data_IF_679804962898
#
_entry.id   IF_679804962898
#
_cell.length_a   1.000
_cell.length_b   1.000
_cell.length_c   1.000
_cell.angle_alpha   90.00
_cell.angle_beta   90.00
_cell.angle_gamma   90.00
#
_symmetry.space_group_name_H-M   'P 1'
#
loop_
_entity.id
_entity.type
_entity.pdbx_description
1 polymer ?
#
# COMPACT_ATOMS: atom_id res chain seq x y z
N UNK A 1 21.07 -57.27 -24.80
CA UNK A 1 20.87 -55.97 -25.21
C UNK A 1 19.98 -55.23 -24.55
N UNK A 2 21.07 -54.66 -23.52
CA UNK A 2 20.38 -53.77 -22.25
C UNK A 2 20.52 -52.27 -23.05
N UNK A 3 19.13 -51.64 -23.02
CA UNK A 3 18.42 -50.29 -23.14
C UNK A 3 18.89 -49.55 -22.22
N UNK A 4 19.95 -48.56 -22.39
CA UNK A 4 20.50 -47.63 -21.22
C UNK A 4 19.28 -46.26 -21.86
N UNK A 5 18.21 -46.48 -20.71
CA UNK A 5 17.43 -45.27 -20.64
C UNK A 5 18.43 -43.70 -20.66
N UNK A 6 18.62 -43.11 -20.99
CA UNK A 6 19.11 -41.95 -20.82
C UNK A 6 18.09 -40.83 -20.24
N UNK A 7 18.21 -40.91 -18.91
CA UNK A 7 17.44 -40.00 -18.29
C UNK A 7 17.81 -38.27 -18.37
N UNK A 8 17.12 -37.57 -19.13
CA UNK A 8 17.38 -36.45 -18.92
C UNK A 8 17.18 -35.82 -18.20
N UNK A 9 18.04 -35.10 -17.86
CA UNK A 9 18.17 -34.36 -16.50
C UNK A 9 17.62 -32.46 -17.48
N UNK A 10 16.64 -32.82 -16.39
CA UNK A 10 15.42 -31.49 -16.49
C UNK A 10 16.41 -30.36 -15.92
N UNK A 11 16.81 -28.96 -17.16
CA UNK A 11 17.51 -27.99 -16.52
C UNK A 11 16.25 -27.51 -15.52
N UNK A 12 17.19 -27.33 -14.52
CA UNK A 12 16.78 -26.50 -13.15
C UNK A 12 16.26 -25.38 -13.95
N UNK A 13 15.12 -24.56 -12.87
CA UNK A 13 14.51 -24.26 -13.79
C UNK A 13 15.41 -22.35 -13.14
N UNK A 14 15.70 -21.48 -13.99
CA UNK A 14 16.64 -20.45 -13.46
C UNK A 14 15.38 -19.22 -13.52
N UNK A 15 15.07 -18.32 -12.45
CA UNK A 15 14.38 -16.99 -12.56
C UNK A 15 15.23 -16.05 -13.01
N UNK A 16 14.76 -15.07 -14.03
CA UNK A 16 15.21 -13.64 -14.06
C UNK A 16 15.62 -12.83 -13.27
N UNK A 17 17.18 -12.84 -13.43
CA UNK A 17 17.89 -12.37 -12.00
C UNK A 17 17.35 -10.55 -11.95
N UNK A 18 16.85 -9.69 -12.97
CA UNK A 18 16.16 -8.74 -13.05
C UNK A 18 15.10 -8.26 -14.23
N UNK A 19 14.24 -7.29 -13.81
CA UNK A 19 13.25 -7.15 -14.16
C UNK A 19 13.51 -5.94 -14.96
N UNK A 20 13.64 -6.19 -17.17
CA UNK A 20 13.26 -4.84 -17.38
C UNK A 20 12.26 -4.53 -17.48
N UNK A 21 12.24 -3.24 -17.23
CA UNK A 21 10.92 -2.12 -17.08
C UNK A 21 11.36 -1.12 -18.57
N UNK A 22 10.26 -1.01 -19.28
CA UNK A 22 9.95 -0.26 -20.25
C UNK A 22 9.95 1.10 -19.59
N UNK A 23 10.69 1.46 -20.14
CA UNK A 23 10.78 3.93 -20.06
C UNK A 23 9.90 4.08 -20.37
N UNK A 24 8.33 3.75 -20.85
CA UNK A 24 7.34 4.04 -21.47
C UNK A 24 6.19 4.08 -20.40
N UNK A 25 6.30 3.35 -19.18
CA UNK A 25 5.45 3.58 -17.85
C UNK A 25 5.16 4.30 -17.33
N UNK A 26 3.78 5.24 -17.58
CA UNK A 26 3.45 6.61 -16.85
C UNK A 26 3.43 6.76 -15.42
N UNK A 27 4.51 7.67 -15.10
CA UNK A 27 4.74 7.44 -13.31
C UNK A 27 3.87 8.24 -12.96
N UNK A 28 2.68 8.87 -13.10
CA UNK A 28 2.12 10.03 -12.74
C UNK A 28 0.56 9.19 -12.50
N UNK A 29 -0.17 9.53 -11.55
CA UNK A 29 -1.37 8.92 -11.31
C UNK A 29 -2.27 10.87 -10.56
N UNK A 30 -1.60 11.63 -10.62
CA UNK A 30 -2.04 12.34 -9.54
C UNK A 30 -3.06 13.36 -10.61
N UNK A 31 -4.56 13.51 -10.11
CA UNK A 31 -5.66 13.93 -10.74
C UNK A 31 -6.32 14.69 -10.39
N UNK A 32 -6.89 15.99 -10.47
CA UNK A 32 -6.98 16.94 -9.77
C UNK A 32 -8.17 16.76 -8.74
N UNK A 33 -9.04 15.70 -8.52
CA UNK A 33 -9.39 14.92 -7.59
C UNK A 33 -8.41 14.92 -6.33
N UNK A 34 -7.09 14.46 -6.43
CA UNK A 34 -6.11 14.43 -5.85
C UNK A 34 -5.73 15.93 -5.02
N UNK A 35 -5.52 16.97 -5.29
CA UNK A 35 -5.87 18.12 -4.87
C UNK A 35 -6.77 18.62 -4.71
N UNK A 36 -8.49 18.31 -5.00
CA UNK A 36 -9.11 18.74 -4.54
C UNK A 36 -9.30 18.12 -2.76
N UNK A 37 -8.70 16.47 -2.86
CA UNK A 37 -9.05 15.91 -1.54
C UNK A 37 -7.79 16.73 -0.44
N UNK A 38 -6.45 17.03 -0.95
CA UNK A 38 -5.36 17.83 -0.04
C UNK A 38 -6.19 19.05 -0.13
N UNK A 39 -6.76 20.27 -0.55
CA UNK A 39 -6.92 21.48 0.03
C UNK A 39 -8.33 21.30 1.16
N UNK A 40 -9.19 20.05 0.68
CA UNK A 40 -10.33 19.62 1.70
C UNK A 40 -10.43 18.76 2.87
N UNK A 41 -9.08 18.44 2.82
CA UNK A 41 -8.32 18.05 4.03
C UNK A 41 -7.39 18.96 5.11
N UNK A 42 -6.95 20.11 4.63
CA UNK A 42 -6.39 21.15 4.71
C UNK A 42 -7.23 22.05 5.71
N UNK A 43 -8.41 22.39 5.06
CA UNK A 43 -9.47 22.80 5.72
C UNK A 43 -10.00 22.14 6.73
N UNK A 44 -10.20 21.32 7.28
CA UNK A 44 -11.04 20.23 8.01
C UNK A 44 -9.78 20.44 9.49
N UNK A 45 -8.08 20.01 8.51
CA UNK A 45 -6.99 19.96 10.01
C UNK A 45 -7.07 20.61 11.83
N UNK A 46 -7.36 22.13 11.22
CA UNK A 46 -7.69 22.74 12.60
C UNK A 46 -8.67 21.97 13.86
N UNK A 47 -9.48 21.20 13.26
CA UNK A 47 -10.60 20.56 13.87
C UNK A 47 -10.19 19.07 14.42
N UNK A 48 -8.88 18.82 13.85
CA UNK A 48 -8.67 17.40 13.85
C UNK A 48 -6.97 17.08 14.95
N UNK A 49 -7.62 16.28 16.00
CA UNK A 49 -6.70 15.91 16.91
C UNK A 49 -5.66 15.00 17.03
N UNK A 50 -6.12 14.00 16.02
CA UNK A 50 -5.43 12.45 15.84
C UNK A 50 -5.43 12.89 14.43
N UNK A 51 -4.45 12.04 13.36
CA UNK A 51 -4.39 11.33 12.20
C UNK A 51 -4.02 9.77 12.47
N UNK A 52 -4.82 8.90 11.66
CA UNK A 52 -4.21 7.92 11.28
C UNK A 52 -3.91 7.76 9.57
N UNK A 53 -3.06 7.43 8.94
CA UNK A 53 -1.94 7.38 8.58
C UNK A 53 -2.10 5.43 8.13
N UNK A 54 -2.85 5.55 7.16
CA UNK A 54 -2.97 4.13 6.29
C UNK A 54 -2.12 3.79 4.99
N UNK A 55 -1.51 3.06 5.51
CA UNK A 55 0.37 2.21 4.60
C UNK A 55 -0.73 0.84 4.31
N UNK A 56 -0.46 0.63 3.06
CA UNK A 56 -0.59 -0.90 2.91
C UNK A 56 1.26 -1.77 3.53
N UNK A 57 1.33 -2.73 4.26
CA UNK A 57 2.19 -3.43 4.79
C UNK A 57 3.12 -3.98 3.85
N UNK A 58 2.29 -4.40 2.26
CA UNK A 58 3.15 -4.98 1.36
C UNK A 58 4.37 -3.85 0.58
N UNK A 59 3.96 -2.73 0.75
CA UNK A 59 4.47 -1.55 0.29
C UNK A 59 5.00 -0.60 1.09
N UNK A 60 5.55 -0.71 2.30
CA UNK A 60 5.52 0.16 3.78
C UNK A 60 5.96 1.57 3.34
N UNK A 61 6.82 1.21 2.53
CA UNK A 61 8.29 2.58 2.07
C UNK A 61 7.83 2.99 1.00
N UNK A 62 7.27 2.24 -0.19
CA UNK A 62 6.86 2.45 -1.10
C UNK A 62 5.22 3.61 -1.05
N UNK A 63 4.88 3.53 -0.77
CA UNK A 63 3.21 4.28 -0.26
C UNK A 63 3.55 5.46 0.79
N UNK A 64 4.79 5.75 1.50
CA UNK A 64 4.94 6.93 1.70
C UNK A 64 4.54 8.18 1.02
N UNK A 65 4.02 8.97 1.34
CA UNK A 65 3.33 10.03 0.76
C UNK A 65 4.17 11.51 0.81
N UNK A 66 5.27 11.97 0.47
CA UNK A 66 5.72 13.53 1.02
C UNK A 66 4.77 14.47 0.86
N UNK A 67 3.57 14.59 0.37
CA UNK A 67 2.38 15.42 0.23
C UNK A 67 2.04 15.86 1.78
N UNK A 68 1.56 14.14 2.03
CA UNK A 68 0.53 14.26 3.42
C UNK A 68 1.62 13.98 4.72
N UNK A 69 2.94 13.70 4.36
CA UNK A 69 4.03 14.09 5.58
C UNK A 69 4.18 15.43 5.89
N UNK A 70 4.88 16.17 4.66
CA UNK A 70 4.57 17.95 4.66
C UNK A 70 3.27 18.78 5.30
N UNK A 71 2.28 17.93 4.89
CA UNK A 71 1.09 18.63 5.31
C UNK A 71 0.67 18.13 6.43
N UNK A 72 1.02 17.07 7.34
CA UNK A 72 0.33 16.74 8.47
C UNK A 72 2.00 17.00 9.51
N UNK A 73 2.99 17.56 9.07
CA UNK A 73 4.11 17.89 10.18
C UNK A 73 3.70 18.33 11.44
N UNK A 74 4.02 17.47 12.63
CA UNK A 74 4.22 18.56 13.75
C UNK A 74 2.41 17.76 14.48
N UNK A 75 2.19 17.06 13.84
CA UNK A 75 0.66 16.39 14.58
C UNK A 75 0.91 15.47 15.21
N UNK A 76 0.15 15.09 16.14
CA UNK A 76 -0.34 13.55 16.65
C UNK A 76 -0.19 12.58 15.31
N UNK A 77 0.28 11.46 15.36
CA UNK A 77 -0.47 10.69 14.47
C UNK A 77 -0.24 8.93 14.36
N UNK A 78 -1.22 8.11 14.07
CA UNK A 78 -0.76 6.73 14.24
C UNK A 78 -0.44 6.03 12.73
N UNK A 79 0.26 5.57 12.45
CA UNK A 79 0.54 5.05 11.42
C UNK A 79 -0.11 3.55 11.35
N UNK A 80 -0.91 3.08 10.58
CA UNK A 80 -1.55 2.42 10.44
C UNK A 80 -1.03 1.52 9.43
N UNK A 81 -0.54 0.06 9.64
CA UNK A 81 0.03 -0.69 8.42
C UNK A 81 -0.94 -1.63 8.46
N UNK A 82 -1.97 -1.44 7.38
CA UNK A 82 -3.31 -2.31 6.49
C UNK A 82 -2.85 -3.87 6.30
N UNK A 83 -3.31 -4.67 5.95
CA UNK A 83 -3.68 -6.00 5.47
C UNK A 83 -2.16 -6.32 6.08
N UNK A 84 -1.52 -6.64 7.09
CA UNK A 84 -0.73 -7.06 7.77
C UNK A 84 -0.25 -8.84 7.12
N UNK A 85 -1.92 -9.12 7.13
CA UNK A 85 -1.98 -10.57 6.96
C UNK A 85 -1.70 -11.28 5.62
N UNK A 86 -1.27 -9.95 4.90
CA UNK A 86 -0.89 -10.25 3.40
C UNK A 86 0.70 -10.67 3.30
N UNK A 87 1.37 -9.91 4.14
CA UNK A 87 3.06 -9.68 4.28
C UNK A 87 3.84 -10.69 3.95
N UNK A 88 3.64 -11.69 4.52
CA UNK A 88 3.96 -13.13 4.99
C UNK A 88 3.35 -14.25 5.49
N UNK A 89 3.99 -15.41 4.84
CA UNK A 89 2.77 -16.56 5.51
C UNK A 89 2.70 -16.59 6.61
N UNK A 90 1.36 -17.35 7.10
CA UNK A 90 1.33 -17.56 8.66
C UNK A 90 2.54 -18.07 9.38
N UNK A 91 3.25 -18.68 8.96
CA UNK A 91 4.30 -19.63 9.49
C UNK A 91 5.38 -18.44 10.14
N UNK A 92 5.84 -17.62 9.13
CA UNK A 92 6.78 -16.95 9.48
C UNK A 92 6.60 -15.41 11.00
N UNK A 93 6.56 -16.10 11.97
CA UNK A 93 5.81 -15.18 13.13
C UNK A 93 7.11 -13.98 13.50
N UNK A 94 8.35 -15.17 13.58
CA UNK A 94 9.95 -13.99 13.65
C UNK A 94 10.23 -13.12 13.04
N UNK A 95 9.95 -13.52 11.13
CA UNK A 95 10.11 -12.78 10.88
C UNK A 95 9.26 -11.17 10.72
N UNK A 96 7.94 -11.52 10.79
CA UNK A 96 6.74 -10.58 10.72
C UNK A 96 7.19 -9.45 12.02
N UNK A 97 7.37 -10.15 13.03
CA UNK A 97 7.65 -9.31 14.32
C UNK A 97 9.11 -8.32 14.35
N UNK A 98 10.56 -8.89 13.55
CA UNK A 98 11.16 -8.32 12.79
C UNK A 98 10.97 -7.30 11.99
N UNK A 99 10.08 -7.32 11.21
CA UNK A 99 9.73 -6.20 10.40
C UNK A 99 9.16 -4.91 10.67
N UNK A 100 8.39 -6.04 11.82
CA UNK A 100 7.07 -4.34 12.98
C UNK A 100 8.47 -3.65 13.37
N UNK A 101 9.23 -4.55 14.26
CA UNK A 101 10.09 -3.55 14.87
C UNK A 101 10.90 -2.40 14.35
N UNK A 102 11.57 -2.88 12.65
CA UNK A 102 12.72 -2.06 11.99
C UNK A 102 11.53 -0.80 11.60
N UNK A 103 10.09 -1.09 11.21
CA UNK A 103 9.09 -0.35 10.91
C UNK A 103 9.00 0.82 11.84
N UNK A 104 8.75 0.58 13.26
CA UNK A 104 8.73 1.58 13.92
C UNK A 104 9.36 2.19 14.46
N UNK A 105 11.07 1.68 14.63
CA UNK A 105 11.97 2.06 14.43
C UNK A 105 12.19 3.60 13.44
N UNK A 106 11.88 3.22 11.90
CA UNK A 106 12.18 3.77 10.97
C UNK A 106 11.37 5.23 11.31
N UNK A 107 9.72 5.10 12.19
CA UNK A 107 9.06 6.02 12.14
C UNK A 107 9.26 6.59 13.49
N UNK A 108 10.18 6.28 14.45
CA UNK A 108 10.77 7.29 15.52
C UNK A 108 10.78 8.72 15.44
N UNK A 109 10.55 9.65 16.18
CA UNK A 109 11.22 11.02 15.64
C UNK A 109 11.82 11.31 16.45
N UNK A 110 13.00 11.76 15.19
CA UNK A 110 14.03 12.44 15.33
C UNK A 110 14.16 13.70 16.75
N UNK A 111 14.54 13.74 17.52
CA UNK A 111 14.87 14.85 18.43
C UNK A 111 14.44 16.07 17.89
N UNK A 112 13.40 16.46 18.59
CA UNK A 112 13.08 18.18 17.95
C UNK A 112 11.76 18.04 17.30
N UNK A 113 11.27 17.25 16.78
CA UNK A 113 9.65 17.32 15.97
C UNK A 113 8.74 16.73 16.86
N UNK A 114 7.74 17.93 16.85
CA UNK A 114 6.40 18.22 17.18
C UNK A 114 5.46 17.06 16.91
N UNK A 115 4.61 16.49 17.34
CA UNK A 115 3.57 15.96 17.52
C UNK A 115 4.03 14.16 17.69
N UNK A 116 3.68 13.53 18.30
CA UNK A 116 3.82 11.99 18.94
C UNK A 116 3.59 11.13 17.85
N UNK A 117 4.58 10.33 17.08
CA UNK A 117 4.10 8.96 16.10
C UNK A 117 4.06 7.99 16.70
N UNK A 118 3.13 6.62 16.23
CA UNK A 118 3.03 5.58 16.83
C UNK A 118 2.38 4.37 15.46
N UNK A 119 3.40 3.53 15.84
CA UNK A 119 2.98 2.07 14.30
C UNK A 119 2.23 1.65 14.60
N UNK A 120 1.17 1.41 14.52
CA UNK A 120 -0.25 -0.25 14.86
C UNK A 120 0.44 -1.42 13.55
N UNK A 121 0.86 -2.25 13.44
CA UNK A 121 -0.21 -3.20 12.28
C UNK A 121 -1.58 -3.51 12.46
N UNK A 122 -2.12 -3.73 11.61
CA UNK A 122 -4.01 -4.20 11.25
C UNK A 122 -4.14 -5.32 10.36
N UNK A 123 -4.73 -6.70 10.58
CA UNK A 123 -5.54 -7.32 9.78
C UNK A 123 -7.17 -7.17 10.03
N UNK A 124 -8.27 -6.35 9.06
CA UNK A 124 -9.17 -6.49 9.24
C UNK A 124 -9.98 -7.73 9.67
N UNK A 125 -9.39 -8.53 9.41
CA UNK A 125 -9.95 -10.40 9.47
C UNK A 125 -9.67 -10.12 10.90
N UNK A 126 -9.14 -9.63 11.76
CA UNK A 126 -8.11 -10.28 12.94
C UNK A 126 -8.67 -9.24 14.05
N UNK A 127 -9.41 -9.47 15.00
CA UNK A 127 -10.85 -8.30 15.37
C UNK A 127 -9.43 -7.81 17.04
N UNK A 128 -8.38 -8.45 17.44
CA UNK A 128 -7.47 -8.58 18.26
C UNK A 128 -6.33 -7.02 17.54
N UNK A 129 -6.24 -7.13 16.70
CA UNK A 129 -5.21 -5.88 15.90
C UNK A 129 -5.84 -5.06 15.25
N UNK A 130 -7.60 -4.73 15.10
CA UNK A 130 -8.17 -3.65 15.14
C UNK A 130 -8.63 -3.10 16.96
N UNK A 131 -9.24 -3.80 17.83
CA UNK A 131 -8.97 -3.80 19.08
C UNK A 131 -8.07 -2.91 19.76
N UNK A 132 -6.90 -3.15 19.40
CA UNK A 132 -5.16 -3.08 19.76
C UNK A 132 -5.53 -1.37 19.34
N UNK A 133 -5.41 -0.58 17.93
CA UNK A 133 -5.65 0.18 17.34
C UNK A 133 -6.57 0.89 18.00
N UNK A 134 -7.86 0.60 18.58
CA UNK A 134 -8.90 1.46 19.04
C UNK A 134 -8.27 1.71 20.41
N UNK A 135 -7.66 0.88 21.13
CA UNK A 135 -7.11 1.08 22.45
C UNK A 135 -6.32 2.30 22.27
N UNK A 136 -4.51 2.30 21.33
CA UNK A 136 -4.28 3.11 21.25
C UNK A 136 -4.76 4.66 20.74
N UNK A 137 -5.99 4.80 20.35
CA UNK A 137 -6.72 5.75 20.03
C UNK A 137 -7.53 6.73 21.02
N UNK A 138 -8.07 5.76 22.02
CA UNK A 138 -8.91 5.98 23.31
C UNK A 138 -8.01 6.79 24.28
N UNK A 139 -6.11 5.70 24.60
CA UNK A 139 -5.30 6.28 24.89
C UNK A 139 -4.86 8.14 24.69
N UNK A 140 -4.80 8.50 23.08
CA UNK A 140 -4.62 9.90 22.52
C UNK A 140 -6.17 10.52 23.08
N UNK A 141 -7.38 10.15 22.91
CA UNK A 141 -8.74 10.84 23.22
C UNK A 141 -8.34 11.12 25.05
N UNK A 142 -8.19 10.36 25.62
CA UNK A 142 -8.27 10.74 27.15
C UNK A 142 -6.95 11.64 27.24
N UNK A 143 -5.98 11.79 26.76
CA UNK A 143 -4.46 12.57 26.63
C UNK A 143 -4.75 13.85 26.32
N UNK A 144 -5.34 14.26 25.36
CA UNK A 144 -6.47 15.39 25.21
C UNK A 144 -7.18 16.21 25.75
N UNK A 145 -7.77 14.88 26.95
CA UNK A 145 -8.43 16.05 27.89
C UNK A 145 -9.69 16.85 27.40
N UNK A 146 -10.36 16.28 25.86
CA UNK A 146 -11.06 17.37 25.21
C UNK A 146 -12.96 16.88 25.75
N UNK A 147 -14.00 17.91 26.54
CA UNK A 147 -14.66 17.97 26.20
C UNK A 147 -15.66 17.16 25.42
N UNK A 148 -15.17 17.80 24.11
CA UNK A 148 -15.77 17.64 23.29
C UNK A 148 -15.76 16.47 22.21
N UNK A 149 -14.66 15.66 22.91
CA UNK A 149 -14.24 14.30 22.65
C UNK A 149 -13.22 14.14 21.73
N UNK A 150 -12.56 13.46 21.20
CA UNK A 150 -11.30 13.19 19.88
C UNK A 150 -12.22 13.15 18.64
N UNK A 151 -11.58 14.41 17.28
CA UNK A 151 -11.96 13.81 15.82
C UNK A 151 -10.51 13.39 15.25
N UNK A 152 -10.78 12.17 14.75
CA UNK A 152 -9.37 11.93 14.23
C UNK A 152 -9.67 12.17 12.28
N UNK A 153 -8.74 12.13 11.77
CA UNK A 153 -8.78 12.06 10.53
C UNK A 153 -7.99 11.03 9.48
N UNK A 154 -8.75 10.04 8.64
CA UNK A 154 -8.03 8.93 7.98
C UNK A 154 -7.43 9.08 6.71
N UNK A 155 -6.02 9.24 6.19
CA UNK A 155 -5.82 9.70 5.43
C UNK A 155 -4.71 8.14 4.84
N UNK A 156 -4.28 8.63 3.34
CA UNK A 156 -3.22 7.61 2.78
C UNK A 156 -3.74 7.25 1.54
N UNK A 157 -2.58 6.58 0.84
CA UNK A 157 -2.78 6.20 -0.59
C UNK A 157 -4.36 5.73 -0.80
N UNK A 158 -4.94 5.76 -2.42
CA UNK A 158 -5.80 5.38 -2.51
C UNK A 158 -5.48 3.66 -2.16
N UNK A 159 -6.80 3.08 -2.11
CA UNK A 159 -6.78 1.06 -1.47
C UNK A 159 -5.84 0.90 -0.11
N UNK A 160 -5.49 2.18 0.33
CA UNK A 160 -4.29 1.60 1.66
C UNK A 160 -5.47 0.90 2.45
N UNK A 161 -6.71 0.68 2.65
CA UNK A 161 -7.69 0.41 2.86
C UNK A 161 -8.12 1.20 4.13
N UNK A 162 -8.61 2.79 3.92
CA UNK A 162 -9.06 3.60 5.57
C UNK A 162 -10.59 3.47 5.23
N UNK A 163 -11.23 3.32 4.28
CA UNK A 163 -12.66 3.04 4.54
C UNK A 163 -12.80 1.88 5.40
N UNK A 164 -12.19 0.60 5.03
CA UNK A 164 -12.21 -0.99 5.46
C UNK A 164 -11.79 -0.58 6.82
N UNK A 165 -10.96 0.51 7.37
CA UNK A 165 -10.15 0.30 8.71
C UNK A 165 -11.30 1.30 9.76
N UNK A 166 -12.06 2.64 8.78
CA UNK A 166 -13.21 2.93 9.79
C UNK A 166 -14.25 1.71 10.29
N UNK A 167 -14.43 1.38 8.83
CA UNK A 167 -15.63 -0.01 8.97
C UNK A 167 -15.45 -0.90 10.29
N UNK A 168 -14.32 -1.16 10.46
CA UNK A 168 -13.56 -2.18 11.22
C UNK A 168 -13.34 -1.64 12.70
N UNK A 169 -13.21 -0.04 12.58
CA UNK A 169 -13.40 0.29 14.19
C UNK A 169 -14.35 0.69 14.87
N UNK A 170 -15.41 1.24 13.74
CA UNK A 170 -16.81 1.42 14.27
C UNK A 170 -17.76 -0.33 14.34
N UNK A 171 -17.32 -1.40 14.00
CA UNK A 171 -17.86 -2.78 14.28
C UNK A 171 -17.25 -3.49 15.76
N UNK A 172 -15.99 -2.61 15.67
CA UNK A 172 -15.13 -3.53 17.37
C UNK A 172 -15.47 -2.06 18.47
N UNK A 173 -15.99 -0.82 17.84
CA UNK A 173 -15.85 0.10 19.26
C UNK A 173 -17.38 0.26 19.47
N UNK A 174 -18.32 0.26 18.78
CA UNK A 174 -19.62 0.41 18.81
C UNK A 174 -20.50 -0.73 18.61
N UNK A 175 -20.22 -1.84 18.15
CA UNK A 175 -20.68 -2.81 17.66
C UNK A 175 -22.08 -2.43 16.31
N UNK A 176 -22.05 -1.36 15.84
CA UNK A 176 -22.62 -0.56 14.60
C UNK A 176 -22.07 -1.18 13.06
N UNK A 177 -22.82 -1.30 12.44
CA UNK A 177 -23.18 -1.89 10.86
C UNK A 177 -21.65 -0.71 10.07
N UNK A 178 -21.76 -1.10 8.98
CA UNK A 178 -20.57 -0.25 8.03
C UNK A 178 -21.32 0.73 7.50
N UNK A 179 -20.31 2.38 7.83
CA UNK A 179 -20.79 3.56 7.73
C UNK A 179 -20.24 4.11 6.01
N UNK A 180 -18.99 3.67 5.80
CA UNK A 180 -18.28 4.20 4.47
C UNK A 180 -18.40 2.90 3.56
N UNK A 181 -18.48 3.18 2.56
CA UNK A 181 -18.14 2.46 1.11
C UNK A 181 -17.30 2.25 0.71
N UNK A 182 -16.61 0.94 0.74
CA UNK A 182 -15.72 -0.25 0.55
C UNK A 182 -16.19 -0.29 -1.25
N UNK A 183 -14.54 -0.74 -1.87
CA UNK A 183 -14.66 -1.08 -2.97
C UNK A 183 -12.90 -1.82 -3.44
N UNK A 184 -12.72 -2.24 -4.35
CA UNK A 184 -11.26 -3.26 -4.91
C UNK A 184 -10.91 -2.02 -5.63
N UNK A 185 -11.26 -0.92 -6.39
CA UNK A 185 -11.30 0.17 -7.24
C UNK A 185 -11.27 1.71 -6.58
N UNK A 186 -10.04 2.03 -7.34
CA UNK A 186 -9.42 3.45 -6.18
C UNK A 186 -10.28 4.35 -6.62
N UNK A 187 -10.35 5.53 -5.56
CA UNK A 187 -11.19 6.50 -5.84
C UNK A 187 -12.52 6.16 -5.89
N UNK A 188 -13.23 5.56 -5.05
CA UNK A 188 -14.58 5.12 -3.98
C UNK A 188 -14.97 6.11 -3.59
N UNK A 189 -14.02 6.49 -2.52
CA UNK A 189 -14.56 7.93 -1.66
C UNK A 189 -14.12 8.78 -2.35
N UNK A 190 -14.88 9.86 -3.05
CA UNK A 190 -14.30 11.13 -3.46
C UNK A 190 -14.43 12.41 -3.09
N UNK A 191 -15.12 12.32 -1.64
CA UNK A 191 -15.07 13.58 -0.85
C UNK A 191 -14.30 13.22 1.00
N UNK A 192 -14.97 13.98 1.25
CA UNK A 192 -14.54 13.85 2.67
C UNK A 192 -16.28 13.28 3.26
N UNK A 193 -16.06 12.26 4.53
CA UNK A 193 -17.04 11.94 5.30
C UNK A 193 -17.53 12.30 6.17
N UNK A 194 -19.15 12.48 6.23
CA UNK A 194 -18.96 12.87 7.65
C UNK A 194 -18.73 12.25 8.88
N UNK A 195 -17.96 12.79 10.42
CA UNK A 195 -17.55 12.03 11.40
C UNK A 195 -18.83 11.27 11.92
N UNK A 196 -17.68 9.89 11.50
CA UNK A 196 -18.57 8.84 12.15
C UNK A 196 -17.72 8.02 13.33
N UNK A 197 -18.82 7.95 14.28
CA UNK A 197 -18.41 7.35 15.86
C UNK A 197 -18.02 6.26 15.98
N UNK A 198 -16.40 5.91 16.39
CA UNK A 198 -16.32 4.65 16.65
C UNK A 198 -15.79 4.49 18.11
N UNK A 199 -16.15 5.41 19.25
CA UNK A 199 -15.81 5.56 20.72
C UNK A 199 -17.15 5.86 21.47
N UNK A 200 -17.91 5.40 22.35
CA UNK A 200 -19.20 6.25 22.83
C UNK A 200 -18.40 7.02 23.29
N UNK A 201 -19.16 7.87 23.97
CA UNK A 201 -19.30 9.26 25.11
C UNK A 201 -19.04 8.55 26.28
N UNK A 202 -18.32 9.20 27.27
CA UNK A 202 -17.95 8.75 28.94
C UNK A 202 -19.23 9.10 29.53
N UNK A 203 -19.62 7.79 30.11
CA UNK A 203 -21.18 8.40 30.96
C UNK A 203 -20.83 9.97 32.08
N UNK A 204 -21.40 10.76 32.20
CA UNK A 204 -21.57 11.96 32.38
C UNK A 204 -21.82 12.09 33.74
N UNK A 205 -22.14 10.68 34.19
CA UNK A 205 -22.81 10.49 36.19
C UNK A 205 -22.29 8.87 36.46
N UNK A 206 -22.29 8.80 37.46
CA UNK A 206 -22.23 7.55 37.84
C UNK A 206 -23.41 6.92 38.13
N UNK A 207 -24.84 7.14 37.71
CA UNK A 207 -25.44 6.29 37.78
C UNK A 207 -26.38 6.12 37.11
N UNK A 208 -26.05 6.12 35.98
CA UNK A 208 -26.30 5.30 34.54
C UNK A 208 -25.64 3.87 34.28
N UNK A 209 -26.18 2.80 35.51
CA UNK A 209 -25.65 1.50 35.72
C UNK A 209 -26.18 0.56 34.30
N UNK A 210 -26.85 1.09 33.76
CA UNK A 210 -27.99 -0.16 32.87
C UNK A 210 -27.72 -0.28 31.55
N UNK A 211 -26.54 0.63 31.39
CA UNK A 211 -26.36 0.52 29.89
C UNK A 211 -24.57 -0.32 29.19
N UNK A 212 -23.75 -0.74 30.16
CA UNK A 212 -22.30 -0.47 30.10
C UNK A 212 -22.15 -2.04 30.46
N UNK A 213 -22.31 -2.22 28.84
CA UNK A 213 -21.61 -3.96 28.58
C UNK A 213 -20.26 -3.58 28.16
N UNK A 214 -19.62 -2.25 27.98
CA UNK A 214 -18.32 -2.28 27.31
C UNK A 214 -17.80 -0.93 28.52
N UNK A 215 -18.09 -0.85 29.86
CA UNK A 215 -16.94 0.25 30.20
C UNK A 215 -16.38 -0.12 30.68
N UNK A 216 -15.34 -0.89 30.24
CA UNK A 216 -13.93 -1.85 31.15
C UNK A 216 -12.89 -0.84 31.06
N UNK A 217 -12.54 0.29 30.52
CA UNK A 217 -11.81 1.01 30.59
C UNK A 217 -11.82 2.69 30.83
N UNK A 218 -11.85 3.06 32.33
CA UNK A 218 -11.98 4.01 33.11
C UNK A 218 -11.06 5.57 32.56
N UNK A 219 -11.08 5.61 30.92
CA UNK A 219 -10.64 6.72 30.17
C UNK A 219 -11.36 7.57 29.93
N UNK A 220 -11.61 8.60 30.17
CA UNK A 220 -12.12 10.03 30.17
C UNK A 220 -12.10 10.31 28.76
N UNK A 221 -12.73 10.38 27.57
CA UNK A 221 -12.96 10.64 26.22
C UNK A 221 -14.24 11.65 25.65
N UNK A 222 -14.50 12.30 26.79
CA UNK A 222 -15.70 13.34 26.49
C UNK A 222 -16.35 12.40 25.60
N UNK A 223 -16.97 13.57 24.56
CA UNK A 223 -18.15 12.75 23.81
C UNK A 223 -17.62 11.55 22.51
N UNK A 224 -16.61 11.47 22.94
CA UNK A 224 -16.26 10.12 22.27
C UNK A 224 -15.65 10.06 21.16
N UNK A 225 -14.90 9.34 20.61
CA UNK A 225 -13.90 9.55 19.12
C UNK A 225 -14.70 9.27 18.00
N UNK A 226 -14.92 10.23 16.67
CA UNK A 226 -15.07 10.90 15.41
C UNK A 226 -14.28 10.60 14.60
N UNK A 227 -13.97 9.47 13.25
CA UNK A 227 -13.60 9.77 12.84
C UNK A 227 -13.61 9.83 11.39
N UNK A 228 -13.03 10.52 10.39
CA UNK A 228 -13.42 11.27 9.05
C UNK A 228 -12.59 10.53 7.89
N UNK A 229 -13.19 9.84 7.27
CA UNK A 229 -12.44 9.51 6.27
C UNK A 229 -12.39 10.21 5.21
N UNK A 230 -11.27 10.44 4.32
CA UNK A 230 -10.67 11.15 3.20
C UNK A 230 -10.34 10.27 1.96
N UNK A 231 -10.62 11.17 0.51
CA UNK A 231 -10.45 10.19 -0.37
C UNK A 231 -8.70 9.89 -0.21
N UNK A 232 -8.55 8.60 -0.86
CA UNK A 232 -7.05 8.52 -1.20
C UNK A 232 -6.29 9.68 -1.93
N UNK A 233 -5.22 10.03 -1.33
CA UNK A 233 -4.45 10.90 -2.01
C UNK A 233 -2.79 10.68 -2.62
N UNK A 234 -2.96 10.01 -3.76
CA UNK A 234 -1.53 9.60 -4.49
C UNK A 234 -0.71 10.87 -4.56
N UNK A 235 0.52 10.77 -4.91
CA UNK A 235 2.21 10.97 -5.42
C UNK A 235 1.81 11.45 -6.72
N UNK A 236 2.09 13.00 -7.22
CA UNK A 236 2.31 13.75 -8.35
C UNK A 236 2.94 13.27 -9.45
N UNK A 237 4.39 12.35 -9.14
CA UNK A 237 5.14 11.71 -9.78
C UNK A 237 5.85 10.41 -8.43
N UNK A 238 5.94 9.85 -9.53
CA UNK A 238 6.82 8.57 -9.36
C UNK A 238 8.00 8.62 -9.78
N UNK A 239 8.89 8.63 -8.65
CA UNK A 239 10.26 8.88 -9.68
C UNK A 239 11.00 7.67 -10.29
N UNK A 240 10.76 6.33 -9.78
CA UNK A 240 11.33 5.21 -9.90
C UNK A 240 9.92 4.51 -10.46
N UNK A 241 10.15 3.58 -11.51
CA UNK A 241 9.43 2.94 -12.59
C UNK A 241 9.36 1.60 -11.24
N UNK A 242 9.96 1.17 -10.86
CA UNK A 242 9.76 -0.06 -10.08
C UNK A 242 8.67 0.10 -9.05
N UNK A 243 8.77 1.41 -8.23
CA UNK A 243 7.57 1.72 -7.45
C UNK A 243 6.76 1.99 -7.84
N UNK A 244 6.42 2.52 -9.03
CA UNK A 244 5.23 2.79 -9.79
C UNK A 244 4.37 0.74 -10.54
N UNK A 245 5.21 0.42 -10.68
CA UNK A 245 4.32 -0.81 -10.47
C UNK A 245 4.36 -1.49 -9.13
N UNK A 246 5.27 -1.34 -7.98
CA UNK A 246 4.21 -2.26 -6.91
C UNK A 246 3.39 -1.23 -6.42
N UNK A 247 3.37 -0.39 -6.33
CA UNK A 247 1.69 0.64 -6.30
C UNK A 247 0.64 0.44 -7.21
N UNK A 248 0.96 -0.20 -8.68
CA UNK A 248 -0.27 -1.09 -9.26
C UNK A 248 -0.31 -2.36 -9.06
N UNK A 249 0.47 -3.07 -8.37
CA UNK A 249 0.50 -4.66 -7.78
C UNK A 249 -0.69 -4.38 -7.20
N UNK A 250 -0.19 -3.31 -6.12
CA UNK A 250 -1.14 -3.63 -4.83
C UNK A 250 -2.55 -2.80 -4.95
N UNK A 251 -2.53 -2.36 -6.04
CA UNK A 251 -3.85 -1.72 -6.78
C UNK A 251 -4.58 -0.97 -6.30
N UNK A 252 -2.90 0.64 -5.62
CA UNK A 252 -3.32 2.19 -5.33
C UNK A 252 -3.43 2.63 -6.61
N UNK A 253 -2.89 2.35 -8.25
CA UNK A 253 -3.45 3.25 -9.28
C UNK A 253 -4.13 2.11 -9.52
N UNK A 254 -5.14 3.28 -10.16
CA UNK A 254 -6.47 2.76 -11.17
C UNK A 254 -5.82 1.07 -12.82
N UNK A 255 -6.22 0.19 -12.60
CA UNK A 255 -6.26 -0.69 -13.50
C UNK A 255 -6.28 -0.32 -14.50
N UNK A 256 -5.62 -0.74 -15.58
CA UNK A 256 -5.36 -0.32 -16.89
C UNK A 256 -4.62 1.17 -17.47
N UNK A 257 -3.93 1.95 -16.09
CA UNK A 257 -3.10 2.70 -16.19
C UNK A 257 -1.81 2.35 -16.78
N UNK A 258 -1.30 1.25 -15.97
CA UNK A 258 -0.18 0.36 -16.44
C UNK A 258 -0.77 -0.84 -17.28
N UNK A 259 0.11 -0.93 -18.34
CA UNK A 259 -0.96 -2.61 -18.80
C UNK A 259 -0.79 -3.71 -18.07
N UNK A 260 -2.19 -4.32 -17.79
CA UNK A 260 -2.15 -5.56 -16.95
C UNK A 260 -1.10 -6.73 -17.14
N UNK A 261 -0.75 -6.75 -18.80
CA UNK A 261 0.26 -8.13 -19.06
C UNK A 261 0.98 -7.16 -17.97
N UNK A 262 2.10 -6.24 -18.58
CA UNK A 262 2.99 -5.82 -17.47
C UNK A 262 3.06 -5.85 -16.31
N UNK A 263 1.98 -5.59 -15.62
CA UNK A 263 2.06 -5.88 -14.11
C UNK A 263 1.94 -7.09 -13.24
N UNK A 264 1.35 -8.10 -14.79
CA UNK A 264 1.28 -9.32 -14.50
C UNK A 264 2.58 -10.06 -14.61
N UNK A 265 3.32 -10.12 -15.48
CA UNK A 265 5.12 -9.81 -15.65
C UNK A 265 5.65 -9.42 -14.51
N UNK A 266 5.60 -8.30 -13.86
CA UNK A 266 6.37 -8.07 -13.37
C UNK A 266 6.19 -8.83 -11.41
N UNK A 267 4.85 -9.47 -11.86
CA UNK A 267 4.43 -10.09 -10.49
C UNK A 267 4.98 -11.40 -10.77
N UNK A 268 4.52 -12.44 -12.26
CA UNK A 268 5.66 -13.60 -12.30
C UNK A 268 7.03 -13.37 -11.89
N UNK A 269 7.97 -12.47 -12.33
CA UNK A 269 9.13 -11.96 -11.89
C UNK A 269 9.10 -11.96 -9.82
N UNK A 270 8.39 -12.03 -9.17
CA UNK A 270 8.55 -12.07 -7.97
C UNK A 270 7.95 -13.29 -7.21
N UNK A 271 7.19 -13.96 -7.80
CA UNK A 271 7.15 -15.11 -7.19
C UNK A 271 7.84 -15.96 -8.10
N UNK A 272 8.42 -16.46 -8.91
CA UNK A 272 9.49 -16.83 -9.55
C UNK A 272 10.88 -16.76 -8.85
N UNK A 273 11.19 -15.40 -8.05
CA UNK A 273 12.25 -14.63 -7.21
C UNK A 273 11.90 -15.87 -5.97
N UNK A 274 10.67 -15.93 -5.29
CA UNK A 274 10.58 -16.62 -4.09
C UNK A 274 10.36 -17.75 -4.25
N UNK A 275 9.15 -18.23 -4.86
CA UNK A 275 8.70 -19.85 -4.97
C UNK A 275 7.97 -19.69 -6.47
N UNK A 276 8.53 -20.47 -7.34
CA UNK A 276 7.53 -20.57 -8.55
C UNK A 276 6.27 -21.95 -7.93
N UNK A 277 6.98 -22.77 -7.39
CA UNK A 277 5.09 -23.68 -6.55
C UNK A 277 4.24 -22.95 -6.58
N UNK A 278 4.34 -21.33 -6.08
CA UNK A 278 3.30 -20.77 -5.81
C UNK A 278 1.98 -20.99 -6.99
N UNK A 279 2.57 -20.92 -8.08
CA UNK A 279 1.56 -20.68 -9.12
C UNK A 279 1.48 -22.16 -10.19
N UNK A 280 1.90 -23.33 -8.89
CA UNK A 280 2.03 -24.67 -10.11
C UNK A 280 0.78 -24.84 -10.06
N UNK A 281 -0.69 -24.63 -9.86
CA UNK A 281 -1.83 -25.35 -10.08
C UNK A 281 -2.32 -24.38 -10.87
N UNK A 282 -1.62 -23.19 -11.71
CA UNK A 282 -2.27 -22.61 -12.57
C UNK A 282 -1.14 -22.74 -14.20
N UNK A 283 -0.21 -22.69 -14.04
CA UNK A 283 0.78 -23.32 -14.67
C UNK A 283 2.00 -24.21 -13.91
N UNK A 284 1.57 -25.63 -14.75
CA UNK A 284 2.49 -26.83 -13.97
C UNK A 284 3.65 -26.66 -14.22
N UNK A 285 4.42 -25.78 -15.22
CA UNK A 285 5.84 -25.44 -15.28
C UNK A 285 6.30 -24.26 -15.47
N UNK A 286 7.43 -24.15 -14.48
CA UNK A 286 7.80 -22.91 -14.20
C UNK A 286 8.59 -21.94 -15.63
N UNK A 287 7.83 -20.85 -15.70
CA UNK A 287 8.54 -20.32 -16.69
C UNK A 287 8.67 -18.47 -16.61
N UNK A 288 9.49 -17.76 -17.23
CA UNK A 288 10.37 -16.70 -17.30
C UNK A 288 9.07 -15.60 -18.60
N UNK A 289 8.35 -16.14 -19.74
CA UNK A 289 7.28 -15.79 -20.31
C UNK A 289 6.25 -15.55 -20.27
N UNK A 290 5.84 -14.56 -19.97
CA UNK A 290 4.85 -13.64 -19.12
C UNK A 290 3.37 -14.36 -20.75
N UNK A 291 3.62 -14.46 -21.93
CA UNK A 291 2.60 -14.86 -22.58
C UNK A 291 2.42 -16.52 -22.45
N UNK A 292 3.14 -17.61 -22.38
CA UNK A 292 3.21 -18.68 -21.90
C UNK A 292 2.04 -18.81 -20.61
N UNK A 293 2.73 -17.96 -19.53
CA UNK A 293 1.73 -18.11 -18.14
C UNK A 293 0.49 -17.95 -18.63
N UNK A 294 0.41 -16.58 -19.07
CA UNK A 294 -0.94 -16.14 -19.56
C UNK A 294 -1.80 -16.86 -20.49
N UNK A 295 -1.64 -17.72 -21.54
CA UNK A 295 -1.68 -18.72 -21.77
C UNK A 295 -2.24 -19.67 -21.30
N UNK A 296 -1.52 -20.30 -19.84
CA UNK A 296 -2.09 -21.34 -19.25
C UNK A 296 -2.67 -20.88 -18.54
N UNK A 297 -2.72 -19.93 -17.42
CA UNK A 297 -4.02 -19.27 -17.00
C UNK A 297 -4.86 -19.05 -17.66
N UNK A 298 -5.18 -18.79 -18.93
CA UNK A 298 -6.45 -18.53 -19.54
C UNK A 298 -7.31 -19.91 -19.53
N UNK A 299 -6.16 -20.30 -19.85
CA UNK A 299 -7.27 -21.69 -20.60
C UNK A 299 -7.61 -22.79 -19.30
N UNK A 300 -6.98 -22.33 -17.92
CA UNK A 300 -7.19 -22.94 -17.03
C UNK A 300 -8.27 -22.10 -16.39
N UNK A 301 -8.83 -21.23 -16.05
CA UNK A 301 -8.99 -20.47 -15.58
C UNK A 301 -10.73 -20.04 -17.02
N UNK A 302 -10.42 -20.64 -17.82
CA UNK A 302 -11.89 -20.73 -19.21
C UNK A 302 -11.97 -19.08 -19.76
N UNK A 303 -10.99 -18.48 -19.42
CA UNK A 303 -10.94 -16.45 -20.26
C UNK A 303 -10.31 -17.03 -21.95
N UNK A 304 -11.20 -17.67 -22.26
CA UNK A 304 -10.52 -17.91 -24.04
C UNK A 304 -11.97 -17.05 -24.99
N UNK A 305 -11.35 -16.06 -25.80
CA UNK A 305 -11.66 -15.47 -26.57
C UNK A 305 -12.59 -16.27 -27.85
N UNK A 306 -13.32 -15.92 -28.64
CA UNK A 306 -13.77 -16.44 -29.79
C UNK A 306 -12.69 -17.40 -30.69
N UNK A 307 -13.01 -18.58 -31.07
CA UNK A 307 -12.09 -19.48 -31.87
C UNK A 307 -10.64 -19.48 -31.30
N UNK A 308 -10.92 -19.89 -29.48
CA UNK A 308 -9.91 -20.95 -29.01
C UNK A 308 -8.74 -19.58 -28.50
N UNK A 309 -8.68 -18.39 -28.72
CA UNK A 309 -7.65 -17.79 -28.47
C UNK A 309 -7.67 -17.64 -27.09
N UNK A 310 -6.38 -17.72 -26.06
CA UNK A 310 -6.38 -17.09 -24.96
C UNK A 310 -6.89 -15.59 -24.61
N UNK A 311 -7.61 -15.46 -23.78
CA UNK A 311 -7.74 -13.93 -23.61
C UNK A 311 -6.71 -13.74 -22.34
N UNK A 312 -5.46 -13.30 -22.93
CA UNK A 312 -3.82 -12.57 -22.21
C UNK A 312 -5.07 -11.85 -21.10
N UNK A 313 -5.05 -10.52 -21.42
CA UNK A 313 -5.26 -9.30 -20.59
C UNK A 313 -6.66 -9.80 -19.93
N UNK A 314 -7.27 -10.25 -19.65
CA UNK A 314 -8.53 -10.81 -18.63
C UNK A 314 -7.69 -11.99 -17.78
N UNK A 315 -6.84 -12.43 -18.39
CA UNK A 315 -6.10 -13.44 -17.46
C UNK A 315 -5.19 -12.76 -16.86
N UNK A 316 -4.19 -11.80 -17.00
CA UNK A 316 -3.45 -11.08 -16.13
C UNK A 316 -4.41 -10.21 -15.50
N UNK A 317 -5.71 -10.03 -15.47
CA UNK A 317 -6.18 -8.86 -14.10
C UNK A 317 -6.85 -9.88 -13.59
N UNK A 318 -7.10 -11.02 -13.58
CA UNK A 318 -7.36 -11.87 -13.05
C UNK A 318 -6.29 -12.49 -12.12
N UNK A 319 -5.14 -12.59 -12.52
CA UNK A 319 -4.18 -13.49 -11.69
C UNK A 319 -3.24 -12.54 -10.84
N UNK A 320 -3.36 -11.52 -10.96
CA UNK A 320 -3.31 -10.31 -10.16
C UNK A 320 -3.89 -9.91 -9.24
N UNK A 321 -5.33 -10.10 -9.60
CA UNK A 321 -6.23 -9.63 -8.30
C UNK A 321 -6.43 -10.86 -7.43
N UNK A 322 -5.94 -12.36 -8.08
CA UNK A 322 -5.83 -13.39 -6.97
C UNK A 322 -4.41 -13.42 -5.85
N UNK A 323 -3.37 -12.64 -6.55
CA UNK A 323 -2.05 -12.11 -5.39
C UNK A 323 -2.73 -11.25 -4.70
N UNK A 324 -3.69 -10.12 -5.18
CA UNK A 324 -4.35 -9.08 -3.96
C UNK A 324 -4.70 -9.86 -2.84
N UNK A 325 -5.34 -11.15 -3.48
CA UNK A 325 -6.00 -11.41 -1.82
C UNK A 325 -4.92 -12.36 -1.41
N UNK A 326 -4.07 -12.72 -1.80
CA UNK A 326 -3.19 -13.83 -1.28
C UNK A 326 -3.64 -14.82 -1.47
N UNK A 327 -3.78 -15.28 -2.71
CA UNK A 327 -4.04 -17.15 -2.94
C UNK A 327 -2.62 -17.49 -3.91
N UNK A 328 -2.02 -16.41 -4.09
CA UNK A 328 -0.22 -16.73 -4.89
C UNK A 328 0.62 -16.46 -4.11
N UNK A 329 0.81 -16.37 -2.90
CA UNK A 329 1.76 -15.81 -1.94
C UNK A 329 1.36 -15.20 -1.26
N UNK A 330 1.85 -14.70 -0.41
CA UNK A 330 1.79 -13.33 0.80
C UNK A 330 3.57 -13.21 1.27
N UNK A 331 3.73 -11.85 0.50
CA UNK A 331 5.04 -11.17 0.78
C UNK A 331 4.82 -9.71 0.50
N UNK A 332 5.66 -8.80 1.25
CA UNK A 332 6.36 -7.47 1.26
C UNK A 332 6.66 -6.99 -0.15
N UNK A 333 6.72 -6.05 -0.97
CA UNK A 333 7.57 -5.52 -2.06
C UNK A 333 8.63 -5.56 -2.01
N UNK A 334 8.77 -4.09 -0.99
CA UNK A 334 9.50 -3.26 -0.16
C UNK A 334 10.57 -4.26 0.51
N UNK A 335 11.92 -3.73 0.71
CA UNK A 335 12.92 -4.00 1.15
C UNK A 335 13.55 -3.29 2.35
N UNK A 336 12.29 -4.63 3.56
CA UNK A 336 12.48 -3.75 5.45
C UNK A 336 13.55 -4.29 5.82
N UNK A 337 14.68 -4.91 5.40
CA UNK A 337 15.67 -5.26 6.00
C UNK A 337 16.65 -3.95 6.59
N UNK A 338 17.78 -3.95 7.74
CA UNK A 338 18.42 -3.07 8.29
C UNK A 338 19.77 -2.19 6.80
N UNK A 339 19.74 -3.02 5.94
CA UNK A 339 20.54 -2.35 4.93
C UNK A 339 19.48 -1.94 3.97
N UNK A 340 18.25 -2.14 3.70
CA UNK A 340 16.98 -1.46 2.86
C UNK A 340 16.66 -0.19 3.44
N UNK A 341 16.50 -0.30 4.88
CA UNK A 341 16.26 0.91 5.34
C UNK A 341 17.10 2.30 5.18
N UNK A 342 18.46 1.80 5.58
CA UNK A 342 19.53 2.53 5.55
C UNK A 342 19.92 3.24 3.88
N UNK A 343 19.49 2.37 3.15
CA UNK A 343 19.88 2.95 1.70
C UNK A 343 18.40 3.82 1.28
N UNK A 344 17.68 3.78 2.11
CA UNK A 344 16.46 4.50 1.49
C UNK A 344 16.67 5.80 2.25
N UNK A 345 16.98 5.92 3.46
CA UNK A 345 17.62 6.96 4.28
C UNK A 345 18.31 8.17 3.38
N UNK A 346 19.52 7.18 2.91
CA UNK A 346 20.79 7.78 2.09
C UNK A 346 19.91 8.35 0.90
N UNK A 347 19.10 7.74 -0.08
CA UNK A 347 18.40 8.09 -1.11
C UNK A 347 17.74 9.49 -0.84
N UNK A 348 16.99 9.30 0.54
CA UNK A 348 16.03 10.71 0.57
C UNK A 348 17.10 11.74 1.24
N UNK A 349 18.12 11.24 1.37
CA UNK A 349 18.90 12.46 1.86
C UNK A 349 19.49 13.00 1.10
N UNK A 350 20.11 12.60 -0.52
CA UNK A 350 20.88 12.67 -1.20
C UNK A 350 19.45 13.68 -2.77
N UNK A 351 18.11 12.98 -2.46
CA UNK A 351 17.21 13.33 -3.18
C UNK A 351 16.80 15.24 -2.40
N UNK A 352 17.35 15.36 -1.33
CA UNK A 352 17.02 16.39 -0.46
C UNK A 352 15.70 16.85 -0.15
N UNK A 353 15.55 18.03 0.51
CA UNK A 353 14.29 18.47 0.46
C UNK A 353 13.29 19.19 -0.68
N UNK A 354 13.30 18.37 -1.85
CA UNK A 354 12.68 19.17 -2.69
C UNK A 354 11.88 18.63 -3.06
N UNK A 355 10.66 19.66 -2.63
CA UNK A 355 9.17 19.54 -3.41
C UNK A 355 9.29 18.30 -4.14
N UNK A 356 8.02 17.45 -3.87
CA UNK A 356 7.93 16.73 -4.98
C UNK A 356 7.58 17.62 -6.53
N UNK A 357 7.92 16.81 -7.79
CA UNK A 357 7.91 17.38 -8.60
C UNK A 357 6.62 17.60 -9.14
N UNK A 358 6.07 18.70 -9.50
CA UNK A 358 4.76 19.05 -10.25
C UNK A 358 5.24 18.23 -11.90
N UNK A 359 3.79 18.04 -12.13
CA UNK A 359 3.77 17.27 -13.04
C UNK A 359 4.60 18.04 -14.36
N UNK A 360 4.47 19.44 -14.54
CA UNK A 360 4.73 19.81 -15.62
C UNK A 360 6.97 20.15 -15.51
N UNK A 361 7.21 20.03 -14.32
CA UNK A 361 8.71 19.99 -13.67
C UNK A 361 9.22 18.61 -13.99
N UNK A 362 8.19 17.75 -13.92
CA UNK A 362 8.92 15.89 -14.26
C UNK A 362 8.95 15.61 -15.42
N UNK A 363 7.37 16.35 -15.90
CA UNK A 363 8.06 16.33 -17.67
C UNK A 363 9.29 17.42 -18.46
N UNK A 364 9.46 18.15 -18.00
CA UNK A 364 10.80 18.93 -18.19
C UNK A 364 11.79 18.86 -17.83
N UNK A 365 12.13 17.41 -17.20
CA UNK A 365 13.69 17.06 -16.56
C UNK A 365 13.67 16.04 -17.25
N UNK A 366 12.29 14.76 -17.67
CA UNK A 366 12.55 13.76 -18.51
C UNK A 366 13.13 14.07 -19.87
N UNK A 367 12.30 15.32 -20.67
CA UNK A 367 12.22 15.67 -21.75
C UNK A 367 13.54 16.25 -22.02
N UNK A 368 14.52 16.78 -21.14
CA UNK A 368 15.89 16.87 -20.96
C UNK A 368 16.90 15.87 -20.54
N UNK A 369 16.71 14.89 -19.95
CA UNK A 369 17.10 13.43 -19.77
C UNK A 369 17.07 13.11 -21.13
N UNK A 370 16.16 12.91 -21.52
CA UNK A 370 16.20 11.91 -23.06
C UNK A 370 16.53 12.83 -23.97
N UNK A 371 16.56 13.90 -24.22
CA UNK A 371 18.00 14.37 -25.04
C UNK A 371 19.34 14.64 -24.60
N UNK A 372 19.42 14.95 -23.45
CA UNK A 372 21.03 14.15 -23.20
C UNK A 372 21.75 12.97 -22.91
N UNK A 373 20.66 11.52 -23.02
CA UNK A 373 20.52 10.19 -23.25
C UNK A 373 20.82 10.31 -25.12
N UNK A 374 20.16 10.96 -25.86
CA UNK A 374 20.15 10.72 -27.58
C UNK A 374 21.39 11.18 -28.03
N UNK A 375 21.61 12.57 -27.16
CA UNK A 375 23.06 13.30 -27.34
C UNK A 375 24.55 12.08 -27.25
N UNK A 376 24.53 11.41 -25.95
CA UNK A 376 25.46 10.84 -25.81
C UNK A 376 25.25 9.49 -26.59
N UNK A 377 24.19 8.96 -27.19
CA UNK A 377 24.05 7.95 -27.92
C UNK A 377 24.34 8.14 -29.78
N UNK A 378 23.83 9.25 -30.09
CA UNK A 378 24.36 10.04 -31.53
C UNK A 378 25.98 10.05 -31.22
N UNK A 379 26.90 10.71 -29.85
CA UNK A 379 28.36 10.82 -29.79
C UNK A 379 28.60 9.59 -29.97
N UNK A 380 28.31 8.65 -29.15
CA UNK A 380 29.03 7.17 -29.14
C UNK A 380 28.84 6.12 -30.72
N UNK A 381 28.18 6.64 -31.45
CA UNK A 381 27.28 6.37 -32.62
C UNK A 381 28.70 6.89 -33.89
N UNK A 382 29.17 7.98 -33.77
CA UNK A 382 30.22 8.80 -34.54
C UNK A 382 31.30 8.04 -33.90
N UNK A 383 31.75 7.94 -32.50
CA UNK A 383 32.98 7.24 -32.50
C UNK A 383 33.33 6.31 -32.98
N UNK A 384 31.75 4.78 -32.94
CA UNK A 384 32.35 3.90 -33.37
C UNK A 384 31.98 3.82 -34.73
N UNK A 385 31.73 4.78 -35.43
CA UNK A 385 31.92 4.79 -37.06
C UNK A 385 33.32 5.48 -37.55
N UNK A 386 34.50 5.60 -36.59
CA UNK A 386 35.77 6.24 -37.62
C UNK A 386 36.58 4.96 -37.72
#
# INVERSE_FOLDING_TARGET
MAATTLKATASAFVPRATFEVSSQITRSYFLGHHTAALSSMRKVLSNIGLILECRDSRVPLTSANPLLESSLAGRDRIIVYTKSDLCAPATSTRWIEKQKHLLAEWHTPHTGERGKTEVVFTDERNRRTITRLLEAVKERAAAQDSLLGLRALVVGMPNAGKSTLLNALRRVGMALPKAARTGAQPGVTRKLSTPVRIVAASPSTPSDSSSSVFSDYGQDVGEGVFVVDTPGVFIPYVSDVESMLKLSLVGCVKDGLVPSETVADYMLFLLNLRDPSLYAHLCATPTNDIREFLDAVARRTGKILKGGVPAREQAADWVVQQWRRGLLGRFGLDDVSEEGLKERARRIREEGDKSPLSMNQARKREKEARKVKNAAKRAAALDSGA
#
